data_IF_411903655282
#
_entry.id   IF_411903655282
#
_cell.length_a   1.000
_cell.length_b   1.000
_cell.length_c   1.000
_cell.angle_alpha   90.00
_cell.angle_beta   90.00
_cell.angle_gamma   90.00
#
_symmetry.space_group_name_H-M   'P 1'
#
loop_
_entity.id
_entity.type
_entity.pdbx_description
1 polymer ?
#
# COMPACT_ATOMS: atom_id res chain seq x y z
N UNK A 1 4.63 -42.89 -8.70
CA UNK A 1 3.90 -42.19 -9.51
C UNK A 1 3.05 -40.66 -8.59
N UNK A 2 3.88 -39.76 -8.32
CA UNK A 2 3.53 -39.00 -7.29
C UNK A 2 2.65 -37.91 -8.00
N UNK A 3 0.98 -38.08 -7.47
CA UNK A 3 0.28 -36.73 -8.35
C UNK A 3 0.95 -35.40 -7.73
N UNK A 4 1.27 -34.45 -8.79
CA UNK A 4 2.29 -33.15 -8.86
C UNK A 4 1.17 -32.30 -8.42
N UNK A 5 -0.30 -32.39 -8.25
CA UNK A 5 -0.88 -31.33 -8.24
C UNK A 5 -1.76 -31.65 -6.78
N UNK A 6 -1.73 -30.72 -5.47
CA UNK A 6 -2.82 -30.70 -4.63
C UNK A 6 -3.42 -29.93 -4.54
N UNK A 7 -4.85 -30.96 -4.79
CA UNK A 7 -6.05 -30.42 -4.19
C UNK A 7 -6.77 -30.44 -2.75
N UNK A 8 -7.68 -29.82 -2.72
CA UNK A 8 -8.29 -29.76 -1.43
C UNK A 8 -9.41 -31.22 -1.11
N UNK A 9 -9.32 -31.64 -0.17
CA UNK A 9 -10.32 -32.76 -0.30
C UNK A 9 -11.25 -31.91 0.34
N UNK A 10 -12.58 -31.76 -0.03
CA UNK A 10 -13.91 -31.27 0.00
C UNK A 10 -13.92 -30.50 1.34
N UNK A 11 -13.48 -29.11 1.36
CA UNK A 11 -13.34 -28.26 2.38
C UNK A 11 -15.01 -27.35 2.84
N UNK A 12 -15.60 -28.05 3.78
CA UNK A 12 -16.22 -27.15 3.96
C UNK A 12 -16.00 -26.14 5.44
N UNK A 13 -16.12 -24.49 5.02
CA UNK A 13 -15.58 -23.81 6.02
C UNK A 13 -16.73 -23.72 6.54
N UNK A 14 -16.47 -23.63 8.26
CA UNK A 14 -16.98 -23.60 9.36
C UNK A 14 -18.52 -22.39 9.60
N UNK A 15 -19.44 -22.58 9.42
CA UNK A 15 -20.45 -21.48 9.12
C UNK A 15 -21.10 -21.43 10.77
N UNK A 16 -20.21 -22.15 11.64
CA UNK A 16 -21.02 -21.73 13.09
C UNK A 16 -20.15 -20.96 13.50
N UNK A 17 -21.06 -19.54 13.81
CA UNK A 17 -20.22 -18.53 14.53
C UNK A 17 -21.25 -17.92 15.37
N UNK A 18 -20.96 -18.25 16.67
CA UNK A 18 -21.61 -17.34 17.98
C UNK A 18 -21.30 -16.14 19.04
N UNK A 19 -19.48 -16.23 18.81
CA UNK A 19 -18.84 -15.20 19.61
C UNK A 19 -17.67 -14.95 18.91
N UNK A 20 -16.72 -13.78 19.56
CA UNK A 20 -15.49 -13.63 18.66
C UNK A 20 -14.65 -14.83 18.25
N UNK A 21 -14.64 -15.95 20.11
CA UNK A 21 -13.51 -16.67 19.47
C UNK A 21 -14.14 -17.69 18.38
N UNK A 22 -15.19 -18.24 17.93
CA UNK A 22 -15.26 -18.89 16.92
C UNK A 22 -15.08 -18.53 15.68
N UNK A 23 -15.25 -16.83 15.56
CA UNK A 23 -15.10 -16.11 14.64
C UNK A 23 -13.68 -15.85 14.61
N UNK A 24 -12.63 -16.11 15.51
CA UNK A 24 -11.21 -15.87 15.06
C UNK A 24 -10.74 -17.41 14.96
N UNK A 25 -11.12 -18.52 15.09
CA UNK A 25 -11.09 -19.42 14.83
C UNK A 25 -11.18 -19.96 13.47
N UNK A 26 -12.19 -19.64 12.56
CA UNK A 26 -13.02 -19.40 11.22
C UNK A 26 -11.79 -18.97 10.47
N UNK A 27 -11.18 -17.22 10.68
CA UNK A 27 -10.27 -16.59 10.44
C UNK A 27 -8.81 -17.21 10.08
N UNK A 28 -8.32 -17.86 11.33
CA UNK A 28 -7.14 -18.99 12.07
C UNK A 28 -7.54 -19.89 10.50
N UNK A 29 -8.64 -20.82 10.29
CA UNK A 29 -8.38 -21.93 9.56
C UNK A 29 -8.09 -21.30 7.59
N UNK A 30 -9.65 -19.69 7.47
CA UNK A 30 -8.86 -18.95 6.12
C UNK A 30 -7.54 -18.55 6.29
N UNK A 31 -6.76 -18.08 6.97
CA UNK A 31 -5.50 -17.51 7.14
C UNK A 31 -4.54 -18.76 6.83
N UNK A 32 -4.73 -19.75 7.20
CA UNK A 32 -3.71 -20.56 6.91
C UNK A 32 -4.05 -21.54 5.08
N UNK A 33 -4.65 -21.13 4.81
CA UNK A 33 -5.27 -21.21 3.32
C UNK A 33 -5.00 -20.39 2.12
N UNK A 34 -4.91 -18.98 2.75
CA UNK A 34 -4.78 -17.83 1.93
C UNK A 34 -3.23 -18.46 1.27
N UNK A 35 -2.01 -18.45 1.61
CA UNK A 35 -0.75 -18.56 0.48
C UNK A 35 -1.00 -20.30 -0.35
N UNK A 36 -2.06 -20.90 -0.10
CA UNK A 36 -2.29 -22.06 -0.94
C UNK A 36 -3.23 -21.68 -2.11
N UNK A 37 -4.59 -20.96 -2.04
CA UNK A 37 -5.41 -20.59 -2.51
C UNK A 37 -5.00 -19.35 -3.32
N UNK A 38 -4.22 -18.63 -2.61
CA UNK A 38 -4.33 -16.89 -3.02
C UNK A 38 -5.40 -16.30 -2.41
N UNK A 39 -6.12 -16.07 -1.42
CA UNK A 39 -7.34 -15.95 -0.93
C UNK A 39 -6.87 -14.45 -0.61
N UNK A 40 -7.52 -13.49 -0.94
CA UNK A 40 -6.94 -11.96 -0.60
C UNK A 40 -8.16 -11.33 0.58
N UNK A 41 -7.62 -9.84 0.43
CA UNK A 41 -8.99 -8.90 1.47
C UNK A 41 -10.06 -9.17 0.81
N UNK A 42 -9.85 -9.15 -0.42
CA UNK A 42 -11.28 -8.30 -1.28
C UNK A 42 -12.25 -9.60 -0.98
N UNK A 43 -11.64 -10.91 -0.75
CA UNK A 43 -12.60 -12.33 -1.31
C UNK A 43 -13.35 -12.29 0.23
N UNK A 44 -12.74 -11.68 1.52
CA UNK A 44 -13.95 -11.94 2.97
C UNK A 44 -13.71 -10.57 3.32
N UNK A 45 -14.06 -8.90 2.63
CA UNK A 45 -13.87 -7.68 3.58
C UNK A 45 -15.51 -8.32 4.72
N UNK A 46 -16.43 -8.08 4.20
CA UNK A 46 -17.72 -8.08 5.54
C UNK A 46 -16.84 -9.12 6.87
N UNK A 47 -16.36 -10.13 6.51
CA UNK A 47 -15.59 -10.92 7.45
C UNK A 47 -14.55 -10.22 8.08
N UNK A 48 -13.78 -10.08 7.79
CA UNK A 48 -12.73 -8.90 8.69
C UNK A 48 -13.11 -7.95 9.23
N UNK A 49 -14.12 -7.21 8.87
CA UNK A 49 -14.87 -6.19 9.63
C UNK A 49 -16.13 -6.89 10.70
N UNK A 50 -16.12 -8.09 10.63
CA UNK A 50 -17.06 -8.55 11.99
C UNK A 50 -15.42 -9.00 13.27
N UNK A 51 -14.47 -8.26 12.92
CA UNK A 51 -13.65 -8.36 14.10
C UNK A 51 -13.34 -7.25 14.65
N UNK A 52 -14.17 -6.39 13.89
CA UNK A 52 -14.36 -4.87 15.01
C UNK A 52 -15.18 -4.79 16.16
N UNK A 53 -14.96 -3.80 17.34
CA UNK A 53 -16.41 -3.90 17.78
C UNK A 53 -15.88 -4.46 19.66
N UNK A 54 -16.50 -5.06 20.33
CA UNK A 54 -16.24 -5.48 21.51
C UNK A 54 -14.87 -6.52 21.52
N UNK A 55 -13.73 -6.48 22.53
CA UNK A 55 -13.06 -7.30 22.38
C UNK A 55 -12.48 -8.44 23.15
N UNK A 56 -13.98 -8.60 24.21
CA UNK A 56 -14.36 -9.86 24.58
C UNK A 56 -14.24 -11.05 23.88
N UNK A 57 -13.23 -11.90 23.85
CA UNK A 57 -13.71 -13.57 23.22
C UNK A 57 -15.24 -13.97 23.27
N UNK A 58 -15.59 -13.70 24.60
CA UNK A 58 -17.19 -13.96 24.44
C UNK A 58 -18.37 -13.45 23.67
N UNK A 59 -17.84 -12.11 23.22
CA UNK A 59 -18.76 -11.04 22.81
C UNK A 59 -19.69 -12.00 21.95
N UNK A 60 -20.43 -11.46 21.40
CA UNK A 60 -21.51 -12.40 20.57
C UNK A 60 -21.29 -11.77 19.06
N UNK A 61 -21.36 -12.73 18.27
CA UNK A 61 -21.00 -12.50 16.87
C UNK A 61 -22.13 -13.11 15.70
N UNK A 62 -22.73 -12.88 15.19
CA UNK A 62 -23.03 -13.83 13.76
C UNK A 62 -22.94 -13.50 12.84
N UNK A 63 -22.37 -14.38 11.60
CA UNK A 63 -22.73 -14.42 10.14
C UNK A 63 -23.90 -13.38 10.09
N UNK A 64 -23.68 -12.26 9.16
CA UNK A 64 -24.63 -12.07 8.79
C UNK A 64 -24.46 -12.25 6.89
N UNK A 65 -25.71 -12.56 6.01
CA UNK A 65 -26.02 -12.61 5.10
C UNK A 65 -24.71 -12.57 3.79
N UNK A 66 -24.57 -10.89 4.06
CA UNK A 66 -23.05 -10.79 3.37
C UNK A 66 -21.75 -11.52 3.64
N UNK A 67 -21.25 -11.75 4.81
CA UNK A 67 -20.19 -12.80 5.12
C UNK A 67 -20.31 -13.96 4.88
N UNK A 68 -21.70 -14.52 4.47
CA UNK A 68 -22.26 -16.08 4.28
C UNK A 68 -21.77 -15.87 2.97
N UNK A 69 -21.85 -15.12 2.16
CA UNK A 69 -21.57 -14.97 0.19
C UNK A 69 -20.18 -15.13 0.41
N UNK A 70 -19.67 -14.08 1.22
CA UNK A 70 -18.04 -14.60 0.71
C UNK A 70 -17.24 -15.39 1.46
N UNK A 71 -17.76 -16.33 2.64
CA UNK A 71 -17.60 -17.67 2.76
C UNK A 71 -18.02 -18.69 1.26
N UNK A 72 -19.34 -18.59 0.97
CA UNK A 72 -19.68 -19.41 -0.23
C UNK A 72 -18.57 -19.23 -1.01
N UNK A 73 -18.19 -17.68 -1.52
CA UNK A 73 -17.43 -17.07 -3.01
C UNK A 73 -16.22 -18.15 -2.68
N UNK A 74 -15.43 -18.01 -1.60
CA UNK A 74 -14.22 -18.56 -1.41
C UNK A 74 -13.90 -20.01 -1.38
N UNK A 75 -15.19 -20.71 -0.76
CA UNK A 75 -15.14 -22.15 -0.94
C UNK A 75 -15.14 -22.63 -2.42
N UNK A 76 -16.29 -21.83 -2.93
CA UNK A 76 -16.18 -22.08 -4.61
C UNK A 76 -14.85 -21.93 -5.55
N UNK A 77 -14.20 -20.60 -5.03
CA UNK A 77 -12.85 -20.29 -5.48
C UNK A 77 -11.79 -21.09 -5.09
N UNK A 78 -11.54 -22.25 -3.90
CA UNK A 78 -10.84 -22.70 -3.49
C UNK A 78 -11.20 -24.38 -4.10
N UNK A 79 -12.39 -24.76 -4.52
CA UNK A 79 -12.45 -25.60 -5.10
C UNK A 79 -12.20 -25.89 -6.68
N UNK A 80 -11.64 -24.40 -7.14
CA UNK A 80 -10.99 -24.36 -8.78
C UNK A 80 -9.88 -24.35 -8.86
N UNK A 81 -9.00 -23.69 -8.11
CA UNK A 81 -7.74 -23.39 -7.64
C UNK A 81 -6.80 -24.41 -7.09
N UNK A 82 -5.89 -24.08 -7.11
CA UNK A 82 -5.00 -25.35 -7.32
C UNK A 82 -3.62 -25.09 -6.74
N UNK A 83 -2.85 -25.99 -5.82
CA UNK A 83 -1.17 -25.69 -5.76
C UNK A 83 -0.62 -26.63 -6.35
N UNK A 84 0.93 -26.37 -6.79
CA UNK A 84 1.61 -27.36 -7.29
C UNK A 84 2.86 -27.46 -5.89
N UNK A 85 3.19 -28.63 -5.89
CA UNK A 85 4.69 -29.39 -5.37
C UNK A 85 5.80 -28.49 -6.73
N UNK A 86 6.50 -28.24 -5.88
CA UNK A 86 7.90 -27.58 -6.70
C UNK A 86 8.14 -28.65 -7.28
N UNK A 87 9.00 -28.66 -8.43
CA UNK A 87 10.53 -28.93 -9.22
C UNK A 87 11.22 -28.99 -8.95
N UNK A 88 12.59 -29.56 -8.53
CA UNK A 88 13.53 -29.36 -7.94
C UNK A 88 14.58 -28.81 -9.06
N UNK A 89 14.56 -29.13 -10.30
CA UNK A 89 15.34 -29.05 -11.47
C UNK A 89 14.80 -27.53 -12.23
N UNK A 90 13.79 -26.76 -11.96
CA UNK A 90 12.87 -25.80 -12.38
C UNK A 90 13.08 -24.67 -11.52
N UNK A 91 13.54 -22.95 -12.05
CA UNK A 91 13.92 -22.23 -11.62
C UNK A 91 12.97 -21.65 -10.96
N UNK A 92 12.77 -21.03 -9.42
CA UNK A 92 11.71 -20.05 -8.97
C UNK A 92 11.73 -18.62 -9.67
N UNK A 93 10.51 -18.53 -9.74
CA UNK A 93 9.75 -16.64 -10.08
C UNK A 93 9.32 -16.52 -9.23
N UNK A 94 9.05 -14.97 -8.98
CA UNK A 94 8.71 -14.29 -8.04
C UNK A 94 7.45 -13.20 -8.82
N UNK A 95 6.52 -12.94 -8.98
CA UNK A 95 5.51 -11.82 -9.54
C UNK A 95 4.58 -10.90 -8.50
N UNK A 96 5.06 -9.66 -8.66
CA UNK A 96 4.43 -8.84 -7.39
C UNK A 96 3.09 -7.80 -8.04
N UNK A 97 1.91 -8.56 -7.72
CA UNK A 97 0.79 -8.37 -8.35
C UNK A 97 -0.65 -7.39 -7.16
N UNK A 98 -1.68 -7.31 -8.05
CA UNK A 98 -2.40 -6.37 -7.16
C UNK A 98 -2.40 -4.39 -6.92
N UNK A 99 -3.00 -4.12 -6.54
CA UNK A 99 -3.31 -2.99 -6.54
C UNK A 99 -3.57 -1.98 -5.00
N UNK A 100 -3.09 -0.96 -5.05
CA UNK A 100 -3.24 -0.53 -3.15
C UNK A 100 -3.01 -1.06 -2.31
N UNK A 101 -4.61 -1.44 -1.65
CA UNK A 101 -4.17 -1.94 -0.40
C UNK A 101 -4.17 -3.65 -0.29
N UNK A 102 -3.87 -3.79 -1.58
CA UNK A 102 -3.32 -5.63 -1.84
C UNK A 102 -3.03 -6.00 -2.54
N UNK A 103 -1.30 -5.66 -2.09
CA UNK A 103 -0.40 -6.20 -2.95
C UNK A 103 -0.02 -7.23 -2.48
N UNK A 104 0.16 -8.22 -3.21
CA UNK A 104 0.67 -9.65 -2.90
C UNK A 104 1.62 -9.86 -4.06
N UNK A 105 2.35 -11.21 -3.43
CA UNK A 105 3.56 -11.97 -4.39
C UNK A 105 2.98 -13.05 -4.49
N UNK A 106 3.26 -13.77 -6.19
CA UNK A 106 3.14 -15.16 -6.45
C UNK A 106 4.68 -15.54 -6.59
N UNK A 107 4.76 -16.97 -5.55
CA UNK A 107 5.97 -17.72 -6.25
C UNK A 107 5.58 -18.88 -7.12
N UNK A 108 6.17 -18.88 -7.97
CA UNK A 108 5.85 -19.80 -9.33
C UNK A 108 7.13 -20.56 -9.64
N UNK A 109 6.63 -21.32 -10.99
CA UNK A 109 7.67 -21.99 -11.73
C UNK A 109 7.20 -22.68 -13.06
N UNK A 110 7.78 -22.66 -14.27
CA UNK A 110 7.34 -23.04 -15.83
C UNK A 110 7.83 -24.09 -15.88
N UNK A 111 6.47 -25.19 -16.20
CA UNK A 111 6.95 -26.49 -16.58
C UNK A 111 6.24 -26.67 -17.87
N UNK A 112 7.26 -26.50 -19.10
CA UNK A 112 6.54 -26.80 -20.77
C UNK A 112 6.35 -28.33 -20.77
N UNK A 113 6.14 -29.11 -19.74
CA UNK A 113 5.76 -30.64 -19.63
C UNK A 113 4.38 -30.39 -19.77
N UNK A 114 3.77 -29.69 -19.62
CA UNK A 114 2.28 -29.90 -18.72
C UNK A 114 1.77 -28.71 -20.02
N UNK A 115 0.48 -28.86 -19.71
CA UNK A 115 -0.91 -28.59 -20.49
C UNK A 115 -1.19 -26.80 -20.09
N UNK A 116 -1.17 -27.11 -18.76
CA UNK A 116 -0.98 -25.84 -18.00
C UNK A 116 0.54 -25.44 -17.62
N UNK A 117 1.16 -24.98 -18.45
CA UNK A 117 2.67 -24.65 -17.83
C UNK A 117 3.14 -24.10 -16.22
N UNK A 118 2.13 -23.34 -16.17
CA UNK A 118 1.69 -22.29 -14.73
C UNK A 118 2.19 -23.37 -13.31
N UNK A 119 3.46 -23.52 -12.48
CA UNK A 119 3.30 -24.31 -11.54
C UNK A 119 3.44 -22.72 -10.03
N UNK A 120 1.55 -22.95 -9.61
CA UNK A 120 1.63 -21.96 -8.58
C UNK A 120 2.21 -22.59 -6.99
N UNK A 121 2.83 -22.27 -6.94
CA UNK A 121 3.52 -22.58 -5.58
C UNK A 121 3.26 -22.15 -4.14
N UNK A 122 3.40 -20.80 -4.01
CA UNK A 122 2.92 -19.96 -2.47
C UNK A 122 2.47 -18.31 -3.06
N UNK A 123 1.26 -18.00 -2.71
CA UNK A 123 0.96 -16.85 -2.56
C UNK A 123 1.74 -16.13 -0.86
N UNK A 124 1.81 -14.90 -1.86
CA UNK A 124 2.71 -14.01 -0.39
C UNK A 124 2.04 -12.46 -0.46
N UNK A 125 1.30 -12.69 1.16
CA UNK A 125 0.79 -11.48 1.39
C UNK A 125 1.46 -10.63 2.70
N UNK A 126 1.28 -9.09 2.28
CA UNK A 126 1.54 -8.59 3.46
C UNK A 126 0.84 -8.90 5.05
N UNK A 127 1.38 -8.40 6.09
CA UNK A 127 0.41 -8.27 7.53
C UNK A 127 -0.95 -7.28 6.89
N UNK A 128 -2.00 -7.97 8.09
CA UNK A 128 -3.30 -7.05 7.61
C UNK A 128 -2.80 -5.53 8.52
N UNK A 129 -2.06 -5.81 9.50
CA UNK A 129 -1.50 -4.53 10.26
C UNK A 129 -0.23 -4.17 9.68
N UNK A 130 -0.12 -2.84 9.47
CA UNK A 130 1.03 -2.54 8.84
C UNK A 130 1.59 -1.36 10.04
N UNK A 131 3.32 -1.40 9.79
CA UNK A 131 3.93 -0.81 11.05
C UNK A 131 3.50 0.71 10.76
N UNK A 132 3.12 1.43 8.94
CA UNK A 132 3.28 3.06 9.16
C UNK A 132 1.79 2.83 8.64
N UNK A 133 1.08 4.37 9.16
CA UNK A 133 0.14 4.81 8.74
C UNK A 133 -0.03 4.99 6.94
N UNK A 134 1.16 5.32 6.43
CA UNK A 134 1.22 5.93 5.37
C UNK A 134 2.36 5.17 4.34
N UNK A 135 2.21 4.05 3.59
CA UNK A 135 2.72 3.87 2.59
C UNK A 135 2.90 3.70 1.10
N UNK A 136 3.86 4.05 0.71
CA UNK A 136 3.93 3.95 -0.53
C UNK A 136 4.12 2.87 -1.52
N UNK A 137 3.59 2.26 -2.51
CA UNK A 137 2.86 1.31 -3.70
C UNK A 137 4.61 1.00 -3.68
N UNK A 138 5.48 1.31 -3.77
CA UNK A 138 6.92 0.75 -3.86
C UNK A 138 7.43 0.17 -2.41
N UNK A 139 6.95 0.59 -1.01
CA UNK A 139 7.78 -0.03 0.19
C UNK A 139 6.91 -1.26 -0.07
N UNK A 140 5.72 -1.25 -0.17
CA UNK A 140 4.81 -2.52 -0.01
C UNK A 140 5.33 -3.62 -1.26
N UNK A 141 5.56 -3.14 -2.13
CA UNK A 141 6.65 -4.14 -3.29
C UNK A 141 7.39 -4.81 -2.72
N UNK A 142 8.29 -3.54 -2.17
CA UNK A 142 9.77 -4.36 -1.33
C UNK A 142 9.27 -5.10 -0.28
N UNK A 143 8.18 -4.55 0.28
CA UNK A 143 8.31 -5.48 1.52
C UNK A 143 7.40 -7.25 1.26
N UNK A 144 6.78 -7.06 -0.02
CA UNK A 144 6.49 -8.45 -0.13
C UNK A 144 8.02 -9.04 -1.18
N UNK A 145 9.13 -8.37 -2.06
CA UNK A 145 10.34 -9.15 -2.22
C UNK A 145 10.80 -9.60 -1.06
N UNK A 146 10.99 -8.87 -0.19
CA UNK A 146 11.46 -9.62 1.26
C UNK A 146 11.04 -10.65 2.34
N UNK A 147 9.61 -10.43 2.23
CA UNK A 147 9.41 -11.42 2.82
C UNK A 147 8.85 -13.26 1.65
N UNK A 148 8.86 -12.70 0.12
CA UNK A 148 9.39 -14.21 -0.19
C UNK A 148 10.69 -14.25 -0.60
N UNK A 149 11.31 -13.66 -0.67
CA UNK A 149 12.30 -14.33 -0.86
C UNK A 149 13.51 -14.56 0.52
N UNK A 150 12.79 -14.28 1.58
CA UNK A 150 13.07 -15.25 2.98
C UNK A 150 12.07 -16.50 3.00
N UNK A 151 10.89 -16.63 2.11
CA UNK A 151 10.37 -17.33 2.42
C UNK A 151 11.10 -18.85 1.75
N UNK A 152 11.57 -18.43 0.21
CA UNK A 152 11.91 -19.48 -0.79
C UNK A 152 13.40 -19.99 -0.37
N UNK A 153 14.00 -18.83 0.83
CA UNK A 153 15.55 -19.24 1.37
C UNK A 153 15.20 -20.26 2.19
N UNK A 154 13.84 -20.16 3.10
CA UNK A 154 13.15 -21.48 4.15
C UNK A 154 12.63 -22.43 3.23
N UNK A 155 11.97 -22.50 2.12
CA UNK A 155 11.82 -23.28 1.84
C UNK A 155 12.68 -24.34 1.15
N UNK A 156 13.97 -23.84 0.04
CA UNK A 156 14.31 -24.40 -0.76
C UNK A 156 15.81 -23.96 -0.86
N UNK A 157 16.21 -23.16 -0.10
CA UNK A 157 17.83 -22.46 0.50
C UNK A 157 17.90 -21.63 -1.24
N UNK A 158 17.39 -21.94 -1.71
CA UNK A 158 17.60 -21.12 -3.27
C UNK A 158 17.00 -19.65 -3.01
N UNK A 159 17.52 -19.22 -4.27
CA UNK A 159 17.00 -17.34 -4.73
C UNK A 159 16.04 -17.33 -6.03
N UNK A 160 15.22 -16.57 -6.27
CA UNK A 160 14.60 -16.16 -7.87
C UNK A 160 15.66 -16.11 -8.68
N UNK A 161 15.26 -16.63 -9.87
CA UNK A 161 15.79 -16.33 -11.16
C UNK A 161 15.04 -15.20 -11.65
N UNK A 162 13.96 -14.98 -11.96
CA UNK A 162 13.30 -13.51 -12.06
C UNK A 162 12.32 -13.19 -10.99
N UNK A 163 12.30 -11.86 -10.59
CA UNK A 163 11.21 -11.18 -9.90
C UNK A 163 10.68 -10.20 -11.33
N UNK A 164 8.85 -10.52 -11.17
CA UNK A 164 8.54 -9.35 -11.78
C UNK A 164 7.89 -8.78 -11.31
N UNK A 165 7.91 -7.41 -11.75
CA UNK A 165 7.32 -6.56 -11.16
C UNK A 165 6.16 -5.36 -11.86
N UNK A 166 5.41 -5.06 -11.22
CA UNK A 166 4.05 -4.23 -11.90
C UNK A 166 4.55 -2.89 -12.55
N UNK A 167 5.81 -2.30 -12.85
CA UNK A 167 6.00 -1.19 -13.35
C UNK A 167 5.90 -0.63 -14.48
N UNK A 168 5.68 0.51 -14.88
CA UNK A 168 5.93 0.99 -16.42
C UNK A 168 7.49 1.20 -16.77
N UNK A 169 7.84 1.19 -17.83
CA UNK A 169 9.42 1.26 -18.28
C UNK A 169 10.23 2.11 -17.83
N UNK A 170 9.32 3.47 -18.39
CA UNK A 170 10.16 4.98 -17.67
C UNK A 170 10.40 5.03 -16.30
N UNK A 171 9.31 4.56 -15.49
CA UNK A 171 9.60 4.37 -13.78
C UNK A 171 10.39 3.21 -13.44
N UNK A 172 10.63 2.61 -14.28
CA UNK A 172 11.74 0.90 -13.69
C UNK A 172 12.94 1.53 -13.77
N UNK A 173 13.67 2.22 -14.49
CA UNK A 173 14.81 2.93 -14.50
C UNK A 173 15.26 3.90 -13.50
N UNK A 174 14.24 4.98 -12.85
CA UNK A 174 14.18 5.83 -11.97
C UNK A 174 14.36 4.70 -10.40
N UNK A 175 13.28 3.77 -10.76
CA UNK A 175 13.16 2.82 -9.54
C UNK A 175 14.86 2.24 -9.22
N UNK A 176 15.28 1.58 -10.03
CA UNK A 176 16.23 1.41 -10.18
C UNK A 176 17.63 2.02 -9.36
N UNK A 177 17.73 2.94 -10.10
CA UNK A 177 19.14 3.68 -9.57
C UNK A 177 18.12 4.84 -8.56
N UNK A 178 17.24 4.86 -8.10
CA UNK A 178 16.89 5.84 -7.08
C UNK A 178 16.09 5.56 -5.94
N UNK A 179 15.61 4.61 -5.72
CA UNK A 179 15.36 4.02 -4.39
C UNK A 179 16.19 2.79 -3.84
N UNK A 180 15.59 3.71 -2.66
CA UNK A 180 16.33 3.25 -1.58
C UNK A 180 15.62 2.02 -0.75
N UNK A 181 14.17 2.10 -1.02
CA UNK A 181 13.89 0.77 -0.53
C UNK A 181 13.79 -0.38 -1.37
N UNK A 182 14.14 -0.38 -3.19
CA UNK A 182 14.09 -1.21 -3.56
C UNK A 182 15.54 -1.78 -3.98
N UNK A 183 16.40 -1.07 -3.18
CA UNK A 183 17.58 -1.57 -3.13
C UNK A 183 17.62 -2.33 -2.12
N UNK A 184 17.13 -1.78 -0.69
CA UNK A 184 17.22 -2.78 -0.03
C UNK A 184 16.17 -4.15 -0.37
N UNK A 185 15.24 -4.37 -1.01
CA UNK A 185 14.70 -5.47 -1.19
C UNK A 185 16.07 -6.47 -1.63
N UNK A 186 16.76 -5.68 -2.72
CA UNK A 186 17.28 -6.36 -3.73
C UNK A 186 18.58 -6.86 -2.53
N UNK A 187 18.81 -6.06 -2.03
CA UNK A 187 20.60 -6.72 -0.87
C UNK A 187 20.17 -7.13 0.01
N UNK A 188 19.09 -6.99 1.07
CA UNK A 188 18.70 -7.16 2.54
C UNK A 188 19.13 -8.57 3.32
N UNK A 189 19.09 -9.98 1.95
CA UNK A 189 19.42 -11.12 2.48
C UNK A 189 20.40 -11.61 1.77
N UNK A 190 20.53 -11.85 0.39
CA UNK A 190 22.55 -11.35 0.35
C UNK A 190 21.88 -10.54 -1.00
N UNK A 191 23.01 -10.20 -1.91
CA UNK A 191 22.87 -9.36 -2.67
C UNK A 191 22.09 -10.36 -3.87
N UNK A 192 20.80 -9.87 -4.12
CA UNK A 192 20.13 -9.99 -5.04
C UNK A 192 21.23 -10.57 -6.72
N UNK A 193 21.20 -12.13 -7.23
CA UNK A 193 21.81 -11.67 -9.06
C UNK A 193 21.02 -12.04 -9.89
N UNK A 194 19.75 -12.22 -9.76
CA UNK A 194 18.61 -12.71 -10.33
C UNK A 194 18.09 -11.62 -11.32
N UNK A 195 17.23 -11.86 -12.84
CA UNK A 195 16.70 -10.96 -13.39
C UNK A 195 15.46 -9.89 -12.34
N UNK A 196 15.66 -8.66 -12.78
CA UNK A 196 14.42 -8.14 -12.57
C UNK A 196 13.25 -7.28 -13.79
N UNK A 197 12.42 -7.46 -14.28
CA UNK A 197 11.33 -7.64 -15.17
C UNK A 197 10.35 -7.25 -15.17
N UNK A 198 9.92 -6.56 -15.84
CA UNK A 198 8.56 -5.44 -15.75
C UNK A 198 7.30 -5.87 -16.53
N UNK A 199 5.99 -5.98 -15.82
CA UNK A 199 5.36 -6.29 -16.31
C UNK A 199 4.89 -8.06 -15.49
N UNK A 200 3.66 -8.41 -15.65
CA UNK A 200 3.24 -9.76 -15.23
C UNK A 200 4.35 -10.72 -16.50
N UNK A 201 4.16 -11.80 -16.49
CA UNK A 201 4.42 -12.96 -17.48
C UNK A 201 3.24 -13.27 -18.01
N UNK A 202 3.22 -13.87 -19.72
CA UNK A 202 2.48 -14.27 -20.03
C UNK A 202 1.46 -15.21 -19.74
N UNK A 203 0.35 -15.02 -18.93
CA UNK A 203 -0.75 -16.24 -18.62
C UNK A 203 -1.59 -15.80 -17.74
N UNK A 204 -2.67 -16.38 -18.45
CA UNK A 204 -4.11 -15.72 -18.54
C UNK A 204 -4.62 -15.61 -16.56
N UNK A 205 -3.80 -16.51 -15.60
CA UNK A 205 -3.64 -16.02 -14.35
C UNK A 205 -3.34 -14.39 -14.08
N UNK A 206 -2.59 -13.95 -14.77
CA UNK A 206 -1.75 -12.62 -14.66
C UNK A 206 -2.43 -11.97 -15.04
N UNK A 207 -3.08 -12.02 -16.83
CA UNK A 207 -3.75 -10.93 -17.32
C UNK A 207 -5.20 -10.43 -16.76
N UNK A 208 -6.07 -11.37 -15.32
CA UNK A 208 -7.01 -10.58 -15.21
C UNK A 208 -5.97 -9.31 -14.02
N UNK A 209 -5.12 -9.39 -13.41
CA UNK A 209 -4.19 -8.27 -12.64
C UNK A 209 -3.15 -7.33 -13.59
N UNK A 210 -3.53 -7.76 -14.60
CA UNK A 210 -2.64 -6.97 -15.47
C UNK A 210 -2.90 -5.63 -16.03
N UNK A 211 -3.99 -4.52 -15.63
CA UNK A 211 -4.57 -3.41 -15.37
C UNK A 211 -4.31 -2.90 -14.33
N UNK A 212 -3.20 -3.34 -13.12
CA UNK A 212 -2.38 -2.49 -12.45
C UNK A 212 -1.52 -2.24 -13.10
N UNK A 213 -0.37 -0.94 -13.17
CA UNK A 213 0.68 -0.38 -12.76
C UNK A 213 0.65 0.93 -12.47
N UNK A 214 2.10 0.70 -11.36
CA UNK A 214 2.09 1.74 -10.54
C UNK A 214 2.47 2.82 -11.29
N UNK A 215 1.42 4.30 -10.67
CA UNK A 215 1.24 5.27 -11.35
C UNK A 215 2.59 6.04 -11.67
N UNK A 216 3.24 6.57 -12.77
CA UNK A 216 4.43 7.07 -12.69
C UNK A 216 4.22 8.73 -12.91
N UNK A 217 2.98 9.31 -11.72
CA UNK A 217 2.53 10.80 -11.65
C UNK A 217 3.73 10.72 -10.59
N UNK A 218 4.30 12.08 -10.72
CA UNK A 218 5.11 13.01 -10.12
C UNK A 218 5.05 14.39 -10.10
N UNK A 219 3.95 14.61 -9.80
CA UNK A 219 4.04 16.41 -9.20
C UNK A 219 4.81 17.02 -8.12
N UNK A 220 5.39 15.94 -7.26
CA UNK A 220 6.76 16.85 -5.98
C UNK A 220 7.77 17.07 -6.94
N UNK A 221 7.84 17.53 -6.76
CA UNK A 221 9.35 18.07 -7.24
C UNK A 221 10.69 18.36 -6.16
N UNK A 222 12.15 18.10 -6.79
CA UNK A 222 12.62 17.84 -6.03
C UNK A 222 13.94 19.15 -5.80
N UNK A 223 13.54 19.95 -6.54
CA UNK A 223 14.05 21.44 -6.74
C UNK A 223 13.12 22.73 -6.59
N UNK A 224 13.45 23.63 -5.45
CA UNK A 224 12.48 25.02 -5.63
C UNK A 224 11.97 25.19 -7.34
N UNK A 225 10.74 25.69 -7.03
CA UNK A 225 10.07 26.23 -8.47
C UNK A 225 9.96 27.44 -8.69
N UNK A 226 10.13 28.11 -9.45
CA UNK A 226 10.04 29.11 -9.69
C UNK A 226 8.36 29.71 -9.86
N UNK A 227 7.68 29.88 -8.77
CA UNK A 227 6.33 29.49 -8.20
C UNK A 227 6.06 30.33 -7.16
N UNK A 228 4.86 30.45 -7.00
CA UNK A 228 4.16 31.04 -5.64
C UNK A 228 4.17 30.42 -4.75
N UNK A 229 4.91 30.97 -3.25
CA UNK A 229 5.38 30.47 -2.39
C UNK A 229 4.59 30.53 -1.28
N UNK A 230 3.99 29.23 -0.49
CA UNK A 230 2.78 29.74 0.55
C UNK A 230 3.57 28.89 1.93
N UNK A 231 3.44 29.81 2.73
CA UNK A 231 3.80 29.36 4.30
C UNK A 231 2.58 29.00 5.15
N UNK A 232 2.93 27.80 6.01
CA UNK A 232 1.90 27.23 6.43
C UNK A 232 2.21 27.03 7.96
N UNK A 233 1.43 27.91 8.86
CA UNK A 233 1.45 27.73 10.57
C UNK A 233 0.76 27.63 11.10
N UNK A 234 1.01 27.37 12.20
CA UNK A 234 -0.05 26.79 13.60
C UNK A 234 0.35 27.45 14.90
N UNK A 235 -1.04 27.71 15.41
CA UNK A 235 -0.92 28.38 17.04
C UNK A 235 -1.17 27.44 17.43
N UNK A 236 -0.52 26.42 18.62
CA UNK A 236 -1.04 25.83 19.75
C UNK A 236 -2.20 26.01 20.70
N UNK A 237 -1.45 27.34 20.96
CA UNK A 237 -2.49 28.39 22.31
C UNK A 237 -3.76 28.72 21.43
N UNK A 238 -4.38 28.66 20.17
CA UNK A 238 -5.26 29.54 19.47
C UNK A 238 -5.96 28.77 18.64
N UNK A 239 -5.51 27.21 18.62
CA UNK A 239 -6.00 25.95 17.48
C UNK A 239 -6.35 26.61 16.10
N UNK A 240 -5.43 27.88 15.74
CA UNK A 240 -5.48 28.64 14.22
C UNK A 240 -4.17 27.99 13.48
N UNK A 241 -5.40 27.67 12.40
CA UNK A 241 -4.39 27.25 11.05
C UNK A 241 -4.01 28.00 10.18
N UNK A 242 -2.91 28.25 9.80
CA UNK A 242 -2.78 29.60 8.84
C UNK A 242 -1.93 29.50 8.07
N UNK A 243 -2.53 29.66 6.58
CA UNK A 243 -1.93 30.20 5.39
C UNK A 243 -1.23 31.36 5.10
N UNK A 244 0.02 32.14 4.83
CA UNK A 244 0.07 33.08 3.88
C UNK A 244 0.75 32.98 2.69
N UNK A 245 0.67 34.17 1.87
CA UNK A 245 1.36 34.26 0.33
C UNK A 245 1.05 35.71 -0.35
N UNK A 246 2.74 35.60 -1.16
CA UNK A 246 2.48 36.96 -1.72
C UNK A 246 1.49 36.99 -2.85
N UNK A 247 0.02 37.26 -2.87
CA UNK A 247 -0.67 37.40 -4.69
C UNK A 247 0.60 38.39 -5.55
N UNK A 248 0.65 37.50 -6.77
CA UNK A 248 1.83 37.87 -7.56
C UNK A 248 0.88 39.12 -8.28
N UNK A 249 -0.39 39.09 -8.27
CA UNK A 249 -0.94 40.64 -8.70
C UNK A 249 -0.52 41.84 -8.00
N UNK A 250 -0.94 42.22 -7.09
CA UNK A 250 -1.15 42.78 -6.15
C UNK A 250 0.20 42.94 -5.07
N UNK A 251 1.81 42.23 -5.27
CA UNK A 251 2.37 41.95 -4.69
C UNK A 251 2.26 42.49 -3.37
N UNK A 252 0.94 42.51 -2.74
CA UNK A 252 0.83 42.69 -0.94
C UNK A 252 0.71 40.82 -0.59
N UNK A 253 0.94 40.92 0.87
CA UNK A 253 1.00 39.80 1.62
C UNK A 253 -0.50 39.63 1.88
N UNK A 254 -0.80 38.15 1.76
CA UNK A 254 -2.45 37.46 1.98
C UNK A 254 -2.51 36.44 2.95
N UNK A 255 -3.09 36.24 3.59
CA UNK A 255 -3.49 35.32 5.05
C UNK A 255 -5.35 34.77 4.47
N UNK A 256 -4.74 33.38 4.52
CA UNK A 256 -6.21 32.74 5.11
C UNK A 256 -6.22 31.89 6.54
N UNK A 257 -6.82 32.53 7.64
CA UNK A 257 -6.81 31.81 8.98
C UNK A 257 -7.95 31.31 9.58
N UNK A 258 -8.21 29.57 9.50
CA UNK A 258 -9.18 28.83 10.01
C UNK A 258 -9.13 28.82 11.62
N UNK A 259 -9.94 28.71 12.27
CA UNK A 259 -9.99 28.04 13.71
C UNK A 259 -10.30 26.45 13.36
N UNK A 260 -9.58 25.61 13.96
CA UNK A 260 -9.53 23.74 13.93
C UNK A 260 -9.70 23.44 15.14
N UNK A 261 -10.79 22.82 15.53
CA UNK A 261 -10.64 22.03 17.02
C UNK A 261 -9.85 20.81 16.70
N UNK A 262 -8.99 20.44 17.33
CA UNK A 262 -8.46 19.33 17.88
C UNK A 262 -6.74 19.80 18.10
N UNK A 263 -6.52 18.56 18.07
CA UNK A 263 -4.77 18.44 18.03
C UNK A 263 -3.70 19.32 17.19
N UNK A 264 -2.76 20.17 17.71
CA UNK A 264 -1.68 20.91 16.79
C UNK A 264 -1.34 19.85 15.34
N UNK A 265 -1.54 18.49 15.29
CA UNK A 265 -1.49 17.94 13.55
C UNK A 265 -2.71 18.39 12.86
N UNK A 266 -3.50 18.53 13.33
CA UNK A 266 -4.93 18.75 12.66
C UNK A 266 -4.98 19.91 11.95
N UNK A 267 -4.67 20.93 12.86
CA UNK A 267 -4.14 22.71 12.76
C UNK A 267 -3.11 22.49 11.37
N UNK A 268 -2.28 22.13 11.72
CA UNK A 268 -0.93 21.84 10.79
C UNK A 268 -2.18 21.30 9.37
N UNK A 269 -2.27 20.33 9.30
CA UNK A 269 -2.71 19.58 7.51
C UNK A 269 -4.15 20.19 7.27
N UNK A 270 -4.46 21.01 7.87
CA UNK A 270 -5.95 21.76 7.62
C UNK A 270 -4.95 23.07 6.99
N UNK A 271 -4.12 23.67 7.12
CA UNK A 271 -3.31 25.07 6.70
C UNK A 271 -2.95 24.28 5.46
N UNK A 272 -2.31 22.97 5.36
CA UNK A 272 -1.62 22.77 3.91
C UNK A 272 -3.13 22.60 2.97
N UNK A 273 -3.48 21.42 3.71
CA UNK A 273 -5.15 21.44 2.74
C UNK A 273 -5.44 22.50 2.09
N UNK A 274 -6.11 23.42 2.90
CA UNK A 274 -6.20 24.75 2.29
C UNK A 274 -5.16 25.17 1.17
N UNK A 275 -3.60 25.28 1.23
CA UNK A 275 -2.91 25.88 0.15
C UNK A 275 -3.39 24.62 -0.98
N UNK A 276 -3.04 23.26 -1.12
CA UNK A 276 -3.38 22.40 -1.63
C UNK A 276 -4.72 22.74 -2.61
N UNK A 277 -5.63 22.95 -1.90
CA UNK A 277 -7.40 23.06 -2.23
C UNK A 277 -7.24 24.54 -3.52
N UNK A 278 -6.68 25.74 -2.26
CA UNK A 278 -6.41 27.14 -3.06
C UNK A 278 -6.01 27.10 -4.56
N UNK A 279 -4.68 26.70 -4.57
CA UNK A 279 -3.52 26.73 -5.40
C UNK A 279 -3.26 25.33 -6.22
N UNK A 280 -4.84 24.60 -6.51
CA UNK A 280 -4.73 23.46 -7.71
C UNK A 280 -4.45 23.23 -8.95
N UNK A 281 -4.69 24.92 -9.29
CA UNK A 281 -4.39 25.19 -10.86
C UNK A 281 -3.22 26.08 -11.01
N UNK A 282 -2.55 25.78 -10.05
CA UNK A 282 -0.59 26.21 -10.79
C UNK A 282 0.34 25.64 -10.02
N UNK A 283 1.05 25.75 -10.48
CA UNK A 283 2.49 25.24 -9.23
C UNK A 283 2.90 25.96 -8.28
N UNK A 284 3.04 25.53 -7.06
CA UNK A 284 3.89 26.27 -5.69
C UNK A 284 4.87 25.75 -4.72
N UNK A 285 5.33 26.29 -4.25
CA UNK A 285 6.42 26.37 -2.68
C UNK A 285 5.69 26.11 -1.72
N UNK A 286 5.71 25.06 -1.12
CA UNK A 286 5.32 24.57 0.22
C UNK A 286 6.39 24.89 1.53
N UNK A 287 6.09 25.62 2.14
CA UNK A 287 6.86 26.14 3.35
C UNK A 287 6.17 26.09 4.35
N UNK A 288 6.62 24.83 5.58
CA UNK A 288 5.96 24.72 6.89
C UNK A 288 7.63 24.38 7.64
N UNK A 289 6.63 24.44 8.91
CA UNK A 289 7.73 24.56 10.29
C UNK A 289 7.35 22.43 10.55
N UNK A 290 6.39 22.37 10.47
CA UNK A 290 5.60 21.15 10.65
C UNK A 290 6.90 20.00 10.22
N UNK A 291 7.66 19.45 10.42
CA UNK A 291 8.37 18.41 9.84
C UNK A 291 7.31 16.76 9.66
N UNK A 292 6.09 16.96 10.66
CA UNK A 292 5.08 15.64 10.27
C UNK A 292 4.34 15.82 8.62
N UNK A 293 4.32 17.35 8.69
CA UNK A 293 3.23 17.83 7.86
C UNK A 293 4.65 17.93 6.45
N UNK A 294 5.32 18.08 6.43
CA UNK A 294 6.61 18.28 5.76
C UNK A 294 6.44 16.34 4.80
N UNK A 295 6.80 15.44 5.91
CA UNK A 295 7.03 14.19 6.02
C UNK A 295 5.53 13.51 5.71
N UNK A 296 4.69 13.87 5.65
CA UNK A 296 3.40 13.24 5.30
C UNK A 296 3.46 13.83 3.81
N UNK A 297 3.37 14.88 3.37
CA UNK A 297 3.11 15.88 1.72
C UNK A 297 4.42 15.15 0.71
N UNK A 298 5.55 14.89 1.71
CA UNK A 298 6.64 14.06 1.11
C UNK A 298 6.41 12.95 0.21
N UNK A 299 5.70 12.16 1.42
CA UNK A 299 4.80 10.81 0.41
C UNK A 299 3.40 10.38 0.22
N UNK A 300 2.54 11.37 -0.02
CA UNK A 300 1.68 11.61 -0.49
C UNK A 300 1.45 11.24 -2.19
N UNK A 301 2.03 11.14 -2.47
CA UNK A 301 2.27 10.59 -4.06
C UNK A 301 2.16 9.02 -3.90
N UNK A 302 1.54 8.22 -4.56
CA UNK A 302 0.73 7.08 -5.00
C UNK A 302 1.36 6.24 -3.63
N UNK A 303 0.38 6.56 -2.74
CA UNK A 303 0.44 5.70 -1.26
C UNK A 303 -0.66 5.06 -0.88
N UNK A 304 -1.02 4.33 0.03
CA UNK A 304 -2.14 3.48 0.62
C UNK A 304 -2.23 4.29 2.09
N UNK A 305 -3.31 5.07 2.53
CA UNK A 305 -3.46 5.44 3.86
C UNK A 305 -3.93 4.18 4.85
N UNK A 306 -3.62 4.15 5.59
CA UNK A 306 -4.14 2.84 6.85
C UNK A 306 -5.13 3.49 7.35
N UNK A 307 -6.54 2.89 8.00
CA UNK A 307 -7.14 3.43 8.59
C UNK A 307 -6.56 3.56 9.96
N UNK A 308 -6.56 4.52 10.71
CA UNK A 308 -6.50 5.30 12.11
C UNK A 308 -7.13 5.23 13.12
N UNK A 309 -7.09 5.28 14.05
CA UNK A 309 -8.06 5.36 15.09
C UNK A 309 -8.94 6.60 15.06
N UNK A 310 -8.14 7.58 14.79
CA UNK A 310 -8.45 9.18 15.07
C UNK A 310 -9.16 9.33 13.78
N UNK A 311 -10.50 9.24 13.73
CA UNK A 311 -11.43 9.57 12.60
C UNK A 311 -11.29 10.81 11.95
N UNK A 312 -10.68 12.64 12.64
CA UNK A 312 -10.75 13.39 11.67
C UNK A 312 -9.13 13.47 11.53
N UNK A 313 -8.25 12.90 11.68
CA UNK A 313 -6.46 12.56 10.92
C UNK A 313 -7.00 11.94 10.18
N UNK A 314 -7.96 10.73 9.76
CA UNK A 314 -7.80 10.14 8.74
C UNK A 314 -8.63 10.64 7.57
N UNK A 315 -9.40 11.52 8.03
CA UNK A 315 -10.04 12.30 7.31
C UNK A 315 -9.47 13.00 6.26
N UNK A 316 -8.83 14.24 7.06
CA UNK A 316 -7.49 14.87 6.86
C UNK A 316 -6.59 14.39 5.88
N UNK A 317 -6.05 13.41 6.22
CA UNK A 317 -5.08 12.59 5.34
C UNK A 317 -5.28 12.11 3.94
N UNK A 318 -6.72 11.04 4.37
CA UNK A 318 -7.49 10.84 3.06
C UNK A 318 -7.61 12.67 2.34
N UNK A 319 -8.06 13.48 2.46
CA UNK A 319 -8.42 14.44 1.85
C UNK A 319 -6.81 14.95 0.77
N UNK A 320 -5.82 15.28 2.00
CA UNK A 320 -4.72 15.81 1.11
C UNK A 320 -3.92 14.39 -0.01
N UNK A 321 -4.15 13.29 0.09
CA UNK A 321 -3.98 12.48 -0.71
C UNK A 321 -4.30 12.19 -1.80
N UNK A 322 -5.98 13.06 -1.80
CA UNK A 322 -7.04 12.98 -3.02
C UNK A 322 -6.70 14.33 -3.92
N UNK A 323 -6.33 15.09 -2.87
CA UNK A 323 -6.04 16.35 -3.59
C UNK A 323 -4.92 16.59 -4.54
N UNK A 324 -3.68 15.50 -4.06
CA UNK A 324 -2.53 15.37 -4.42
C UNK A 324 -2.29 14.47 -5.58
N UNK A 325 -3.14 13.49 -5.15
CA UNK A 325 -3.32 11.87 -6.59
C UNK A 325 -4.47 12.75 -7.65
N UNK A 326 -5.00 13.98 -8.01
CA UNK A 326 -5.44 14.76 -8.98
C UNK A 326 -4.54 15.42 -9.39
N UNK A 327 -4.14 16.69 -8.75
CA UNK A 327 -3.18 17.67 -9.32
C UNK A 327 -2.83 17.30 -10.13
N UNK A 328 -2.57 18.54 -10.86
CA UNK A 328 -1.64 18.48 -12.12
C UNK A 328 -0.27 19.27 -12.22
N UNK A 329 -0.53 19.98 -11.38
CA UNK A 329 0.39 20.73 -11.70
C UNK A 329 2.13 20.53 -10.33
N UNK A 330 3.02 21.17 -10.41
CA UNK A 330 3.96 21.11 -9.48
C UNK A 330 3.75 20.93 -8.46
N UNK A 331 4.39 20.79 -7.11
CA UNK A 331 4.68 21.25 -6.14
C UNK A 331 5.78 21.35 -5.44
N UNK A 332 6.72 21.85 -4.40
CA UNK A 332 8.00 22.00 -3.85
C UNK A 332 7.29 21.54 -2.26
N UNK A 333 8.15 20.74 -1.46
CA UNK A 333 7.95 21.37 0.00
C UNK A 333 9.11 21.52 0.58
N UNK A 334 9.35 22.58 1.82
CA UNK A 334 10.24 22.60 2.73
C UNK A 334 10.27 23.01 3.90
N UNK A 335 10.78 21.92 4.65
CA UNK A 335 11.11 22.08 6.00
C UNK A 335 11.50 23.39 6.45
N UNK A 336 11.07 24.31 6.83
CA UNK A 336 11.74 25.14 7.93
C UNK A 336 12.23 24.99 9.93
N UNK A 337 13.10 25.45 10.23
CA UNK A 337 13.39 25.08 11.21
C UNK A 337 12.29 25.94 12.26
N UNK A 338 11.29 25.81 12.98
CA UNK A 338 10.49 26.43 13.85
C UNK A 338 11.61 27.41 14.91
N UNK A 339 11.30 28.19 15.89
CA UNK A 339 12.09 28.91 16.71
C UNK A 339 13.47 29.55 16.36
N UNK A 340 13.63 29.46 15.04
CA UNK A 340 15.20 30.03 14.38
C UNK A 340 14.92 31.39 14.40
N UNK A 341 15.48 32.56 14.70
CA UNK A 341 15.40 33.84 14.32
C UNK A 341 15.15 33.76 12.01
N UNK A 342 14.75 33.29 11.73
CA UNK A 342 14.05 33.38 10.39
C UNK A 342 12.88 34.48 10.58
N UNK A 343 13.38 35.40 9.60
CA UNK A 343 12.19 36.24 10.07
C UNK A 343 11.15 35.34 9.27
N UNK A 344 9.97 35.57 10.62
CA UNK A 344 8.22 35.36 10.29
C UNK A 344 7.88 36.41 9.29
N UNK A 345 7.50 36.06 8.05
CA UNK A 345 7.17 37.05 7.04
C UNK A 345 5.55 37.22 7.22
#
# INVERSE_FOLDING_TARGET
ISERTIRPQKMEVSTKVNNLHDLQQLLGEINWMRPIFGITNNDIPALLDLLRGDTDIKSPRTLTPEVRKELEQVTGAIQKRQANRFVESLPFELAVLGEKEQFHGLIFQWDSSQRDSLLIIEWIFLPYRRPKTILTDLEMATQIIIKARTRLLKMAGREFSVIHLPLKKDYFDWVMQKSKDMLIALLALASYTGQVNIGCPAHTLFNEDLHFKFSTKKVLSRVLLDALTVFTDTSGRSHKSVMTWVDPKTQSWEMDVSVVEGSPHIAELDAVIRAFEKFHYRPFNLVTDSAYVAGVVARAENTVLQEVPNLALYHLLSKLIELISRREQMFYVMLTKSHTDLPRY
#
